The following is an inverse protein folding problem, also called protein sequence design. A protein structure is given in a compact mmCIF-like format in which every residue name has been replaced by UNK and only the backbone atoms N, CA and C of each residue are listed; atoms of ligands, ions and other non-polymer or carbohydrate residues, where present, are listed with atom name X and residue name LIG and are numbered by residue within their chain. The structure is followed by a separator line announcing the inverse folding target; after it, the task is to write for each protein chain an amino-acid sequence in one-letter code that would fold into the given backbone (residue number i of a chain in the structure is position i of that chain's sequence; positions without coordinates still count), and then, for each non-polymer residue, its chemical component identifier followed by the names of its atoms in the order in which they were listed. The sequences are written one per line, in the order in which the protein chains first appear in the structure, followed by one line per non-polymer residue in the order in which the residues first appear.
data_IF_864076019059
#
_entry.id   IF_864076019059
#
_cell.length_a   1.000
_cell.length_b   1.000
_cell.length_c   1.000
_cell.angle_alpha   90.00
_cell.angle_beta   90.00
_cell.angle_gamma   90.00
#
_symmetry.space_group_name_H-M   'P 1'
#
loop_
_entity.id
_entity.type
_entity.pdbx_description
1 polymer ?
#
# COMPACT_ATOMS: atom_id res chain seq x y z
N UNK A 1 13.42 -6.15 -4.53
CA UNK A 1 12.43 -5.86 -3.56
C UNK A 1 12.16 -4.19 -3.89
N UNK A 2 10.96 -4.30 -4.42
CA UNK A 2 10.99 -2.73 -4.50
C UNK A 2 10.66 -1.94 -3.16
N UNK A 3 11.29 -0.30 -2.93
CA UNK A 3 11.18 -0.01 -1.60
C UNK A 3 10.89 1.33 -1.93
N UNK A 4 10.26 2.15 -1.13
CA UNK A 4 9.66 3.33 -0.91
C UNK A 4 10.66 4.30 0.42
N UNK A 5 11.50 4.79 -0.05
CA UNK A 5 11.71 6.10 1.22
C UNK A 5 11.33 7.56 1.81
N UNK A 6 10.81 7.34 2.83
CA UNK A 6 10.00 8.63 3.05
C UNK A 6 10.51 9.61 3.84
N UNK A 7 9.85 10.84 4.23
CA UNK A 7 10.31 11.01 5.39
C UNK A 7 9.29 11.20 6.49
N UNK A 8 9.63 10.82 8.01
CA UNK A 8 8.26 10.19 9.11
C UNK A 8 6.96 11.33 8.82
N UNK A 9 6.12 10.48 8.69
CA UNK A 9 4.81 11.24 8.58
C UNK A 9 4.45 12.05 7.06
N UNK A 10 5.17 11.44 5.73
CA UNK A 10 4.62 11.89 4.76
C UNK A 10 3.76 11.48 3.78
N UNK A 11 3.17 12.35 3.14
CA UNK A 11 1.81 11.52 3.28
C UNK A 11 2.30 10.81 1.81
N UNK A 12 1.81 9.49 1.59
CA UNK A 12 1.92 8.26 0.52
C UNK A 12 0.49 8.32 -0.42
N UNK A 13 0.35 8.87 -1.74
CA UNK A 13 -0.56 8.56 -2.40
C UNK A 13 -0.90 7.06 -3.03
N UNK A 14 -1.49 6.32 -3.01
CA UNK A 14 -1.69 4.44 -3.78
C UNK A 14 -3.30 4.40 -4.02
N UNK A 15 -3.20 3.51 -4.93
CA UNK A 15 -4.29 2.88 -5.59
C UNK A 15 -3.57 1.91 -5.56
N UNK A 16 -4.74 0.57 -5.21
CA UNK A 16 -4.82 -0.76 -5.76
C UNK A 16 -5.54 -1.34 -6.79
N UNK A 17 -5.85 -2.11 -7.41
CA UNK A 17 -6.12 -2.95 -8.82
C UNK A 17 -5.99 -4.16 -8.69
N UNK A 18 -6.99 -4.82 -8.16
CA UNK A 18 -7.28 -6.56 -8.54
C UNK A 18 -8.27 -6.99 -9.74
N UNK A 19 -7.38 -7.91 -10.82
CA UNK A 19 -8.40 -8.29 -11.40
C UNK A 19 -8.29 -9.77 -10.87
N UNK A 20 -9.90 -10.72 -10.85
CA UNK A 20 -9.97 -12.07 -10.57
C UNK A 20 -11.22 -12.44 -10.71
N UNK A 21 -11.19 -13.61 -11.48
CA UNK A 21 -12.36 -14.49 -11.84
C UNK A 21 -12.28 -15.93 -10.40
N UNK A 22 -13.43 -15.92 -10.05
CA UNK A 22 -14.94 -15.14 -9.61
C UNK A 22 -14.01 -13.77 -9.09
N UNK A 23 -15.13 -12.57 -9.45
CA UNK A 23 -15.12 -11.35 -8.90
C UNK A 23 -14.20 -11.10 -7.31
N UNK A 24 -13.21 -10.52 -6.98
CA UNK A 24 -12.48 -10.60 -6.03
C UNK A 24 -12.64 -9.25 -4.99
N UNK A 25 -12.47 -9.42 -3.43
CA UNK A 25 -12.52 -8.66 -2.64
C UNK A 25 -10.98 -7.65 -2.22
N UNK A 26 -10.74 -6.57 -2.30
CA UNK A 26 -9.95 -6.16 -2.03
C UNK A 26 -9.75 -5.46 0.02
N UNK A 27 -8.42 -5.93 0.30
CA UNK A 27 -7.97 -5.13 1.39
C UNK A 27 -6.70 -4.52 1.70
N UNK A 28 -6.55 -3.59 1.95
CA UNK A 28 -4.96 -2.85 2.36
C UNK A 28 -5.07 -2.76 3.80
N UNK A 29 -3.26 -3.01 4.07
CA UNK A 29 -3.24 -2.44 5.52
C UNK A 29 -1.63 -2.40 5.56
N UNK A 30 -0.87 -2.03 6.47
CA UNK A 30 0.08 -2.16 6.89
C UNK A 30 0.84 -3.29 7.72
N UNK A 31 1.75 -3.64 7.11
CA UNK A 31 2.54 -5.04 7.44
C UNK A 31 3.60 -4.79 8.52
N UNK A 32 4.32 -5.26 9.46
CA UNK A 32 5.57 -5.21 9.92
C UNK A 32 6.48 -6.26 9.21
N UNK A 33 6.07 -7.11 8.12
CA UNK A 33 6.35 -8.18 8.01
C UNK A 33 6.35 -9.55 8.80
N UNK A 34 6.58 -9.27 10.21
CA UNK A 34 5.82 -10.64 10.87
C UNK A 34 4.73 -11.11 10.69
N UNK A 35 4.33 -12.52 11.08
CA UNK A 35 3.16 -12.88 11.00
C UNK A 35 1.61 -12.50 11.31
N UNK A 36 0.90 -12.59 10.57
CA UNK A 36 -1.00 -12.20 10.70
C UNK A 36 -1.21 -11.47 11.73
N UNK A 37 -0.21 -11.13 13.12
CA UNK A 37 -0.98 -10.43 14.24
C UNK A 37 -0.95 -9.10 14.32
N UNK A 38 -0.29 -8.33 13.28
CA UNK A 38 0.28 -7.06 13.35
C UNK A 38 -0.31 -6.35 11.86
N UNK A 39 -1.19 -6.64 11.15
CA UNK A 39 -1.82 -5.86 10.24
C UNK A 39 -2.49 -4.76 10.82
N UNK A 40 -2.61 -3.90 10.58
CA UNK A 40 -3.46 -2.18 10.29
C UNK A 40 -3.93 -2.20 9.40
N UNK A 41 -5.42 -2.21 9.20
CA UNK A 41 -6.41 -2.27 7.91
C UNK A 41 -6.43 -0.68 7.63
N UNK A 42 -6.48 -0.78 6.48
CA UNK A 42 -6.61 1.05 5.92
C UNK A 42 -7.67 0.71 5.20
N UNK A 43 -8.69 1.88 5.46
CA UNK A 43 -10.15 2.24 4.91
C UNK A 43 -9.75 2.58 3.97
N UNK A 44 -10.31 1.73 2.53
CA UNK A 44 -10.31 1.89 1.65
C UNK A 44 -12.04 2.27 0.60
N UNK A 45 -12.19 3.13 0.33
CA UNK A 45 -13.21 3.07 -0.84
C UNK A 45 -12.76 2.83 -2.30
N UNK A 46 -14.01 1.54 -2.90
CA UNK A 46 -13.54 0.79 -3.85
C UNK A 46 -15.10 1.10 -4.97
N UNK A 47 -14.72 0.59 -6.57
CA UNK A 47 -15.24 0.31 -7.43
C UNK A 47 -15.15 -0.77 -8.67
N UNK A 48 -16.05 -1.33 -8.45
CA UNK A 48 -16.62 -2.08 -9.26
C UNK A 48 -16.13 -1.98 -10.77
N UNK A 49 -15.26 -2.52 -11.29
CA UNK A 49 -14.58 -2.16 -13.64
C UNK A 49 -15.09 -3.59 -13.99
N UNK A 50 -16.17 -3.53 -14.39
CA UNK A 50 -16.55 -4.97 -15.33
C UNK A 50 -15.32 -5.26 -16.44
N UNK A 51 -14.89 -6.55 -16.56
CA UNK A 51 -16.02 -7.38 -16.24
C UNK A 51 -15.40 -8.43 -14.82
N UNK A 52 -14.54 -7.96 -14.38
CA UNK A 52 -13.54 -8.52 -12.96
C UNK A 52 -12.88 -8.17 -12.11
N UNK A 53 -12.88 -6.57 -12.22
CA UNK A 53 -11.66 -6.07 -11.61
C UNK A 53 -11.81 -5.33 -10.54
N UNK A 54 -11.43 -4.98 -9.42
CA UNK A 54 -12.36 -4.05 -8.22
C UNK A 54 -10.45 -2.78 -7.83
N UNK A 55 -11.16 -1.85 -8.25
CA UNK A 55 -10.07 -0.75 -7.98
C UNK A 55 -10.37 0.26 -7.05
N UNK A 56 -9.25 0.60 -6.03
CA UNK A 56 -9.46 1.48 -5.50
C UNK A 56 -9.54 2.80 -5.96
N UNK A 57 -10.18 4.22 -4.95
CA UNK A 57 -9.97 5.32 -5.15
C UNK A 57 -8.64 5.83 -4.89
N UNK A 58 -8.01 6.84 -5.25
CA UNK A 58 -6.80 6.95 -5.16
C UNK A 58 -7.01 7.59 -3.51
N UNK A 59 -5.93 7.11 -2.51
CA UNK A 59 -6.42 7.09 -1.28
C UNK A 59 -4.43 7.50 -0.58
N UNK A 60 -4.77 8.30 0.48
CA UNK A 60 -3.66 8.80 1.17
C UNK A 60 -3.64 7.82 2.58
N UNK A 61 -2.09 7.74 3.01
CA UNK A 61 -1.57 7.19 3.86
C UNK A 61 -0.41 7.70 4.50
N UNK A 62 0.03 7.67 5.76
CA UNK A 62 1.20 7.67 6.15
C UNK A 62 2.09 6.84 7.18
N UNK A 63 2.91 6.84 7.56
CA UNK A 63 4.17 6.31 8.49
C UNK A 63 4.92 6.45 8.90
N UNK A 64 5.10 6.39 10.24
CA UNK A 64 6.39 6.93 11.06
C UNK A 64 7.72 6.17 11.44
N UNK A 65 7.13 4.79 10.95
CA UNK A 65 8.25 3.56 11.25
C UNK A 65 8.24 2.58 9.43
N UNK A 66 9.43 1.99 9.36
CA UNK A 66 9.58 1.11 8.35
C UNK A 66 7.95 -0.14 8.28
N UNK A 67 7.25 0.21 7.52
CA UNK A 67 6.12 -1.17 7.52
C UNK A 67 5.96 -1.31 6.14
N UNK A 68 5.19 -2.84 5.51
CA UNK A 68 5.03 -2.87 4.50
C UNK A 68 3.31 -2.51 4.27
N UNK A 69 3.77 -1.78 2.94
CA UNK A 69 2.20 -1.40 2.50
C UNK A 69 1.36 -2.53 1.70
N UNK A 70 0.80 -3.14 2.16
CA UNK A 70 -0.34 -4.37 1.31
C UNK A 70 -0.99 -4.05 0.65
N UNK A 71 -1.24 -4.58 -0.48
CA UNK A 71 -2.33 -4.96 -1.45
C UNK A 71 -2.70 -6.03 -1.38
N UNK A 72 -3.89 -6.94 -0.71
CA UNK A 72 -4.84 -8.12 -1.03
C UNK A 72 -5.55 -8.25 -1.59
N UNK A 73 -5.62 -8.70 -3.07
CA UNK A 73 -6.61 -9.43 -3.60
C UNK A 73 -7.34 -10.31 -2.85
N UNK A 74 -8.54 -10.92 -2.77
CA UNK A 74 -8.87 -12.89 -2.35
C UNK A 74 -10.46 -12.99 -3.09
N UNK A 75 -10.47 -14.02 -3.33
CA UNK A 75 -11.39 -14.56 -4.17
C UNK A 75 -11.61 -16.22 -3.70
N UNK A 76 -12.89 -16.78 -4.02
CA UNK A 76 -13.13 -17.42 -3.43
C UNK A 76 -12.26 -19.28 -4.26
N UNK A 77 -11.02 -18.89 -4.70
CA UNK A 77 -10.42 -19.72 -5.64
C UNK A 77 -8.74 -19.64 -4.43
N UNK A 78 -8.31 -18.36 -4.67
CA UNK A 78 -7.04 -17.39 -4.56
C UNK A 78 -7.06 -16.52 -4.02
N UNK A 79 -5.74 -16.10 -3.04
CA UNK A 79 -5.41 -14.89 -2.42
C UNK A 79 -4.06 -14.53 -3.31
N UNK A 80 -4.01 -12.52 -3.55
CA UNK A 80 -3.01 -12.96 -4.16
C UNK A 80 -2.56 -11.61 -3.67
N UNK A 81 -1.22 -11.11 -3.19
CA UNK A 81 -0.85 -9.71 -2.94
C UNK A 81 0.43 -9.12 -3.32
N UNK A 82 0.26 -7.60 -3.13
CA UNK A 82 1.52 -7.20 -3.70
C UNK A 82 1.65 -6.15 -2.69
N UNK A 83 3.29 -6.14 -2.58
CA UNK A 83 4.03 -5.18 -1.31
C UNK A 83 4.61 -4.60 -1.76
N UNK A 84 4.79 -3.44 -0.82
CA UNK A 84 6.16 -2.51 -0.74
C UNK A 84 6.77 -1.92 0.25
N UNK A 85 8.01 -2.10 0.58
CA UNK A 85 8.43 -1.92 1.91
C UNK A 85 8.52 -0.18 1.89
N UNK A 86 7.72 0.19 2.82
CA UNK A 86 8.16 2.14 3.08
C UNK A 86 8.67 2.01 4.18
N UNK A 87 10.49 2.03 3.72
CA UNK A 87 10.94 2.87 5.06
C UNK A 87 11.31 4.11 5.12
N UNK A 88 11.68 4.85 6.59
CA UNK A 88 11.53 6.12 7.05
C UNK A 88 12.33 6.57 7.32
N UNK A 89 13.38 7.95 7.06
CA UNK A 89 14.28 8.55 7.25
C UNK A 89 14.36 8.60 8.73
N UNK A 90 15.65 8.15 9.01
CA UNK A 90 16.36 8.30 10.32
C UNK A 90 16.87 9.89 10.66
N UNK A 91 15.82 10.52 11.65
CA UNK A 91 16.50 11.75 11.72
C UNK A 91 17.69 12.16 12.17
N UNK A 92 18.78 12.18 11.21
CA UNK A 92 20.17 12.20 12.01
C UNK A 92 20.18 14.21 12.23
N UNK A 93 21.07 14.11 13.18
CA UNK A 93 21.20 15.54 13.97
C UNK A 93 21.84 16.40 13.20
N UNK A 94 22.61 16.16 12.45
CA UNK A 94 23.01 17.36 11.55
C UNK A 94 22.31 17.38 9.92
N UNK A 95 21.27 17.32 9.88
CA UNK A 95 20.32 17.28 8.44
C UNK A 95 19.22 18.62 8.90
N UNK A 96 19.01 19.77 10.33
CA UNK A 96 18.42 20.47 10.12
C UNK A 96 18.34 21.85 9.28
N UNK A 97 18.48 21.72 8.29
CA UNK A 97 18.65 22.73 7.12
C UNK A 97 18.24 21.90 5.37
N UNK A 98 17.53 20.97 5.43
CA UNK A 98 16.23 20.66 4.18
C UNK A 98 15.13 21.04 4.21
N UNK A 99 14.34 21.42 3.30
CA UNK A 99 13.51 21.99 2.72
C UNK A 99 12.71 21.10 2.59
N UNK A 100 11.15 20.56 3.59
CA UNK A 100 10.51 20.04 3.29
C UNK A 100 10.23 19.90 1.75
N UNK A 101 10.82 18.40 0.37
CA UNK A 101 10.49 18.54 -0.48
C UNK A 101 9.46 17.52 -0.46
N UNK A 102 8.67 17.72 -0.83
CA UNK A 102 7.00 17.09 -0.77
C UNK A 102 6.85 16.53 -1.96
N UNK A 103 7.45 14.81 -2.02
CA UNK A 103 7.68 13.82 -3.13
C UNK A 103 6.31 12.93 -3.35
N UNK A 104 5.33 13.75 -4.49
CA UNK A 104 4.20 12.63 -4.43
C UNK A 104 4.82 11.26 -4.87
N UNK A 105 4.56 10.33 -3.87
CA UNK A 105 4.78 9.14 -4.48
C UNK A 105 3.34 8.27 -4.88
N UNK A 106 2.90 7.92 -6.29
CA UNK A 106 1.87 7.11 -6.89
C UNK A 106 2.05 5.80 -6.75
N UNK A 107 1.42 4.88 -6.37
CA UNK A 107 1.73 3.90 -6.54
C UNK A 107 0.29 3.18 -6.96
N UNK A 108 0.77 1.90 -7.78
CA UNK A 108 -0.10 1.78 -8.11
C UNK A 108 0.23 0.09 -7.88
N UNK A 109 -0.62 -0.98 -7.54
CA UNK A 109 -0.61 -2.11 -6.58
C UNK A 109 -1.26 -3.12 -7.61
N UNK A 110 -0.96 -4.29 -8.60
CA UNK A 110 -1.48 -5.46 -9.23
C UNK A 110 -1.34 -6.24 -9.15
N UNK A 111 -2.87 -6.85 -9.05
CA UNK A 111 -2.87 -8.46 -8.81
C UNK A 111 -3.68 -8.83 -9.14
N UNK A 112 -3.14 -10.30 -9.93
CA UNK A 112 -4.05 -10.94 -10.73
C UNK A 112 -4.16 -12.28 -9.93
N UNK A 113 -5.80 -12.99 -10.00
CA UNK A 113 -6.15 -14.37 -9.45
C UNK A 113 -6.70 -14.64 -10.56
N UNK A 114 -6.04 -16.09 -10.60
CA UNK A 114 -6.60 -17.01 -11.88
C UNK A 114 -7.94 -18.38 -11.57
#
# INVERSE_FOLDING_TARGET
MNRLLVEPGEDIEFKCIVEGRPPPHISVYWSDGQQQRHEEPIAVAFRNVPPNTIESYEMTTRTYSGKFLVCRGQNSLEISEAKLLVDVKSIDSSDASTLFSTQFYFLIFQTLIS
#
